data_IF_483779318715
#
_entry.id   IF_483779318715
#
_cell.length_a   1.000
_cell.length_b   1.000
_cell.length_c   1.000
_cell.angle_alpha   90.00
_cell.angle_beta   90.00
_cell.angle_gamma   90.00
#
_symmetry.space_group_name_H-M   'P 1'
#
loop_
_entity.id
_entity.type
_entity.pdbx_description
1 polymer ?
#
# COMPACT_ATOMS: atom_id res chain seq x y z
N UNK A 1 -25.36 -26.05 -57.54
CA UNK A 1 -26.21 -25.46 -56.21
C UNK A 1 -25.23 -26.27 -55.20
N UNK A 2 -24.77 -26.08 -53.86
CA UNK A 2 -23.76 -25.68 -53.22
C UNK A 2 -23.47 -27.07 -52.23
N UNK A 3 -22.77 -27.69 -51.90
CA UNK A 3 -22.03 -27.87 -50.15
C UNK A 3 -20.69 -28.71 -50.29
N UNK A 4 -19.60 -28.63 -50.55
CA UNK A 4 -18.74 -27.66 -49.41
C UNK A 4 -17.99 -28.50 -48.71
N UNK A 5 -17.22 -28.97 -48.39
CA UNK A 5 -15.87 -29.70 -48.15
C UNK A 5 -15.56 -29.25 -46.30
N UNK A 6 -15.08 -30.24 -45.37
CA UNK A 6 -15.07 -29.91 -43.78
C UNK A 6 -13.77 -29.36 -43.37
N UNK A 7 -13.78 -27.99 -42.62
CA UNK A 7 -12.59 -27.48 -42.07
C UNK A 7 -12.31 -27.58 -40.55
N UNK A 8 -11.61 -28.21 -40.13
CA UNK A 8 -10.75 -28.04 -38.61
C UNK A 8 -10.59 -26.86 -38.09
N UNK A 9 -10.27 -27.14 -36.71
CA UNK A 9 -10.52 -25.91 -35.66
C UNK A 9 -9.46 -24.82 -35.81
N UNK A 10 -9.23 -23.99 -35.10
CA UNK A 10 -8.96 -23.81 -33.71
C UNK A 10 -9.40 -23.29 -32.37
N UNK A 11 -9.04 -23.62 -31.29
CA UNK A 11 -9.37 -22.64 -30.22
C UNK A 11 -8.40 -22.01 -29.79
N UNK A 12 -8.67 -20.87 -29.48
CA UNK A 12 -7.78 -19.89 -28.10
C UNK A 12 -8.42 -18.71 -28.60
N UNK A 13 -7.88 -17.50 -27.27
CA UNK A 13 -7.28 -17.70 -26.22
C UNK A 13 -8.36 -17.42 -24.96
N UNK A 14 -8.02 -17.90 -23.87
CA UNK A 14 -8.83 -17.31 -22.65
C UNK A 14 -7.58 -16.16 -22.49
N UNK A 15 -8.66 -15.21 -22.69
CA UNK A 15 -7.90 -13.39 -21.88
C UNK A 15 -7.46 -13.58 -20.56
N UNK A 16 -6.30 -14.07 -20.10
CA UNK A 16 -5.70 -13.55 -19.01
C UNK A 16 -5.84 -12.49 -18.45
N UNK A 17 -6.22 -12.50 -17.34
CA UNK A 17 -6.16 -11.20 -16.47
C UNK A 17 -5.26 -10.22 -16.31
N UNK A 18 -5.45 -9.15 -16.92
CA UNK A 18 -4.88 -7.72 -16.64
C UNK A 18 -4.66 -7.71 -15.41
N UNK A 19 -3.62 -8.17 -15.17
CA UNK A 19 -3.15 -7.30 -13.69
C UNK A 19 -2.99 -5.86 -13.83
N UNK A 20 -3.58 -5.12 -13.39
CA UNK A 20 -3.64 -3.77 -13.68
C UNK A 20 -2.20 -3.62 -12.66
N UNK A 21 -1.53 -3.22 -13.25
CA UNK A 21 -0.10 -3.19 -12.60
C UNK A 21 -0.77 -1.80 -11.75
N UNK A 22 -0.42 -2.50 -10.09
CA UNK A 22 -0.93 -1.58 -9.20
C UNK A 22 0.42 0.11 -9.35
N UNK A 23 -0.36 0.80 -9.30
CA UNK A 23 0.51 1.80 -9.78
C UNK A 23 2.02 1.65 -8.84
N UNK A 24 3.05 1.83 -9.85
CA UNK A 24 4.05 1.90 -8.43
C UNK A 24 4.34 2.68 -7.62
N UNK A 25 4.36 2.88 -6.01
CA UNK A 25 3.85 3.93 -5.64
C UNK A 25 5.15 4.90 -5.44
N UNK A 26 4.79 6.17 -6.37
CA UNK A 26 5.66 7.22 -5.91
C UNK A 26 6.20 7.39 -4.89
N UNK A 27 8.33 7.16 -5.01
CA UNK A 27 8.58 7.40 -4.09
C UNK A 27 8.15 7.89 -2.57
N UNK A 28 7.68 7.54 -1.69
CA UNK A 28 7.20 8.30 -0.41
C UNK A 28 7.97 9.65 -0.28
N UNK A 29 7.89 10.89 -0.84
CA UNK A 29 8.46 12.30 -0.77
C UNK A 29 9.07 11.93 0.79
N UNK A 30 10.18 11.96 1.23
CA UNK A 30 11.26 12.58 2.24
C UNK A 30 9.59 12.34 3.23
N UNK A 31 9.05 11.21 3.16
CA UNK A 31 8.22 11.16 4.75
C UNK A 31 8.59 10.39 5.97
N UNK A 32 8.95 11.37 6.85
CA UNK A 32 9.47 10.66 8.04
C UNK A 32 8.55 9.68 9.17
N UNK A 33 9.36 8.34 9.48
CA UNK A 33 8.41 7.77 9.75
C UNK A 33 9.45 7.34 11.18
N UNK A 34 8.35 6.63 12.21
CA UNK A 34 9.59 6.62 13.43
C UNK A 34 10.30 4.85 13.41
N UNK A 35 10.90 4.98 13.58
CA UNK A 35 12.39 3.75 14.10
C UNK A 35 11.60 2.41 14.52
N UNK A 36 11.22 3.14 15.83
CA UNK A 36 10.64 2.09 16.94
C UNK A 36 8.72 2.60 17.36
N UNK A 37 8.32 1.50 18.36
CA UNK A 37 7.07 2.21 19.27
C UNK A 37 7.45 3.08 20.31
N UNK A 38 6.81 4.01 20.76
CA UNK A 38 7.41 5.39 21.23
C UNK A 38 7.35 4.03 22.77
N UNK A 39 8.04 4.33 23.77
CA UNK A 39 8.35 3.96 25.16
C UNK A 39 7.02 3.94 26.13
N UNK A 40 6.63 5.71 25.83
CA UNK A 40 5.30 5.98 26.04
C UNK A 40 3.69 4.67 26.28
N UNK A 41 4.04 4.23 25.22
CA UNK A 41 3.13 3.01 24.24
C UNK A 41 3.20 1.37 25.02
N UNK A 42 4.39 1.08 25.84
CA UNK A 42 5.02 0.24 25.87
C UNK A 42 3.82 -0.40 26.84
N UNK A 43 3.10 -0.56 27.41
CA UNK A 43 2.13 -1.00 28.36
C UNK A 43 0.85 -1.04 27.67
N UNK A 44 0.70 -0.77 26.13
CA UNK A 44 -0.29 -1.27 25.20
C UNK A 44 0.02 -2.55 24.61
N UNK A 45 -0.91 -2.83 23.66
CA UNK A 45 -0.96 -3.97 23.09
C UNK A 45 -0.22 -3.85 21.90
N UNK A 46 1.22 -4.48 21.49
CA UNK A 46 1.57 -4.23 20.14
C UNK A 46 1.02 -3.40 18.94
N UNK A 47 -0.44 -3.78 18.49
CA UNK A 47 -0.71 -3.26 17.59
C UNK A 47 -1.07 -1.82 17.97
N UNK A 48 -1.60 -1.93 19.41
CA UNK A 48 -2.67 0.05 19.68
C UNK A 48 -1.19 0.48 20.11
N UNK A 49 0.59 0.55 20.63
CA UNK A 49 1.36 0.81 20.38
C UNK A 49 1.71 1.62 19.30
N UNK A 50 1.81 0.84 17.96
CA UNK A 50 2.37 1.05 16.72
C UNK A 50 1.70 2.01 16.67
N UNK A 51 0.24 2.03 16.16
CA UNK A 51 -0.97 2.76 16.24
C UNK A 51 -0.57 4.48 16.34
N UNK A 52 -0.58 4.12 18.06
CA UNK A 52 -0.44 6.08 18.50
C UNK A 52 0.76 6.43 18.51
N UNK A 53 2.07 5.49 18.34
CA UNK A 53 3.52 5.94 17.33
C UNK A 53 3.18 6.57 16.07
N UNK A 54 2.45 5.93 15.51
CA UNK A 54 2.34 6.55 14.11
C UNK A 54 1.14 7.98 13.82
N UNK A 55 0.26 7.67 14.78
CA UNK A 55 -0.70 9.35 14.96
C UNK A 55 0.26 9.77 14.97
N UNK A 56 1.41 9.76 16.33
CA UNK A 56 2.00 10.87 16.95
C UNK A 56 3.02 11.42 15.76
N UNK A 57 3.79 10.56 14.76
CA UNK A 57 4.58 11.08 14.15
C UNK A 57 4.03 11.68 13.07
N UNK A 58 2.66 11.42 12.52
CA UNK A 58 2.06 11.60 11.35
C UNK A 58 1.72 13.94 11.60
N UNK A 59 1.22 13.72 13.20
CA UNK A 59 0.33 14.79 13.54
C UNK A 59 2.18 15.68 13.64
N UNK A 60 3.25 15.33 14.51
CA UNK A 60 4.40 16.25 14.20
C UNK A 60 4.62 16.43 13.03
N UNK A 61 4.79 15.14 11.80
CA UNK A 61 4.94 15.85 10.57
C UNK A 61 3.91 16.46 9.97
N UNK A 62 2.79 17.19 10.37
CA UNK A 62 1.93 17.92 9.74
C UNK A 62 2.34 19.28 10.08
N UNK A 63 3.03 19.74 11.02
CA UNK A 63 3.67 20.82 11.04
C UNK A 63 4.64 21.36 9.97
N UNK A 64 5.47 20.45 9.74
CA UNK A 64 6.63 20.03 9.05
C UNK A 64 6.41 20.13 7.37
N UNK A 65 5.45 19.86 6.74
CA UNK A 65 4.50 19.38 5.74
C UNK A 65 5.65 17.44 5.34
N UNK A 66 5.98 17.12 6.55
CA UNK A 66 7.06 15.99 6.63
C UNK A 66 6.43 14.29 6.51
N UNK A 67 5.20 14.07 6.04
CA UNK A 67 4.22 13.39 5.53
C UNK A 67 4.65 12.70 4.03
N UNK A 68 5.14 13.45 3.29
CA UNK A 68 5.91 13.11 1.82
C UNK A 68 4.09 12.99 0.70
N UNK A 69 3.48 14.22 1.21
CA UNK A 69 2.38 13.98 0.66
C UNK A 69 0.84 12.77 1.12
N UNK A 70 1.80 11.90 1.92
CA UNK A 70 0.57 10.91 2.25
C UNK A 70 -0.35 11.00 3.40
N UNK A 71 -1.79 10.93 2.79
CA UNK A 71 -2.86 10.87 3.81
C UNK A 71 -2.37 10.09 5.09
N UNK A 72 -3.39 10.21 6.20
CA UNK A 72 -3.19 9.11 7.09
C UNK A 72 -3.37 7.86 6.83
N UNK A 73 -4.23 7.56 6.09
CA UNK A 73 -5.12 6.20 5.06
C UNK A 73 -5.66 6.58 4.21
N UNK A 74 -5.02 5.80 3.12
CA UNK A 74 -5.75 6.02 2.00
C UNK A 74 -5.55 5.04 1.19
N UNK A 75 -6.29 4.77 -0.20
CA UNK A 75 -6.87 3.77 -1.06
C UNK A 75 -5.38 3.75 -2.06
N UNK A 76 -4.34 2.47 -1.68
CA UNK A 76 -3.67 2.00 -2.06
C UNK A 76 -2.28 2.47 -1.29
N UNK A 77 -1.99 3.29 0.00
CA UNK A 77 -1.38 2.88 0.71
C UNK A 77 -1.62 4.37 1.56
N UNK A 78 -1.48 4.34 2.76
CA UNK A 78 -1.49 5.73 3.34
C UNK A 78 -0.10 5.71 4.15
N UNK A 79 -0.14 7.24 5.18
CA UNK A 79 1.22 7.13 6.50
C UNK A 79 1.06 5.82 7.15
N UNK A 80 0.23 5.28 7.65
CA UNK A 80 -0.18 4.48 8.80
C UNK A 80 0.49 2.97 8.44
N UNK A 81 -0.22 2.79 6.96
CA UNK A 81 0.27 1.23 6.53
C UNK A 81 1.79 1.24 6.45
N UNK A 82 2.26 2.50 5.71
CA UNK A 82 3.95 2.40 5.89
C UNK A 82 4.57 2.70 7.10
N UNK A 83 4.07 3.38 8.03
CA UNK A 83 4.85 3.52 9.45
C UNK A 83 4.76 1.89 10.14
N UNK A 84 3.18 1.22 9.79
CA UNK A 84 2.79 -0.07 10.76
C UNK A 84 4.30 -1.12 9.86
N UNK A 85 4.22 -1.19 8.89
CA UNK A 85 5.08 -1.95 7.95
C UNK A 85 6.58 -1.76 8.90
N UNK A 86 6.99 -0.46 8.41
CA UNK A 86 8.67 -0.18 9.47
C UNK A 86 8.91 -0.46 10.91
N UNK A 87 7.32 -0.52 11.67
CA UNK A 87 7.57 -0.51 13.15
C UNK A 87 7.89 -2.17 12.96
N UNK A 88 6.68 -2.72 12.48
CA UNK A 88 6.27 -4.48 12.47
C UNK A 88 7.75 -5.00 11.90
N UNK A 89 8.83 -4.30 11.17
CA UNK A 89 9.70 -5.49 10.94
C UNK A 89 9.57 -6.68 9.92
#
# INVERSE_FOLDING_TARGET
TPAAAPAAAPAAPKEAAKKEAAPAAAPAGNAVFPTAVDPKYSKETAGKARMHTCVDQYNANKANNANGGMKWIAKGGGYYSECNKRLKG
#
